data_IF_853911630336
#
_entry.id   IF_853911630336
#
_cell.length_a   1.000
_cell.length_b   1.000
_cell.length_c   1.000
_cell.angle_alpha   90.00
_cell.angle_beta   90.00
_cell.angle_gamma   90.00
#
_symmetry.space_group_name_H-M   'P 1'
#
loop_
_entity.id
_entity.type
_entity.pdbx_description
1 polymer ?
#
# COMPACT_ATOMS: atom_id res chain seq x y z
N UNK A 1 -61.99 -35.64 -1.52
CA UNK A 1 -60.63 -36.23 -2.36
C UNK A 1 -60.15 -35.63 -3.10
N UNK A 2 -58.90 -35.76 -2.71
CA UNK A 2 -57.70 -35.04 -3.79
C UNK A 2 -57.90 -33.93 -4.62
N UNK A 3 -57.15 -33.55 -5.39
CA UNK A 3 -55.86 -32.46 -4.85
C UNK A 3 -55.37 -31.38 -5.70
N UNK A 4 -55.60 -30.36 -5.46
CA UNK A 4 -54.90 -29.19 -5.84
C UNK A 4 -53.65 -28.88 -5.76
N UNK A 5 -52.59 -29.16 -7.17
CA UNK A 5 -51.19 -29.49 -6.94
C UNK A 5 -50.95 -27.90 -6.99
N UNK A 6 -50.75 -27.21 -6.07
CA UNK A 6 -50.45 -25.70 -5.72
C UNK A 6 -48.56 -25.80 -6.10
N UNK A 7 -48.49 -25.31 -7.58
CA UNK A 7 -46.89 -25.43 -7.98
C UNK A 7 -46.16 -24.11 -7.22
N UNK A 8 -45.44 -24.13 -6.12
CA UNK A 8 -45.22 -23.51 -5.49
C UNK A 8 -43.21 -23.50 -6.17
N UNK A 9 -43.16 -22.68 -7.44
CA UNK A 9 -42.29 -22.94 -8.36
C UNK A 9 -40.91 -21.70 -7.47
N UNK A 10 -40.36 -22.52 -6.20
CA UNK A 10 -39.18 -21.77 -5.16
C UNK A 10 -38.20 -21.02 -6.24
N UNK A 11 -38.13 -19.96 -6.74
CA UNK A 11 -37.13 -19.40 -7.56
C UNK A 11 -35.79 -19.04 -6.58
N UNK A 12 -35.39 -19.98 -6.53
CA UNK A 12 -33.93 -20.11 -5.26
C UNK A 12 -33.43 -18.79 -6.58
N UNK A 13 -32.65 -17.70 -6.64
CA UNK A 13 -32.13 -16.77 -7.21
C UNK A 13 -30.88 -16.58 -5.91
N UNK A 14 -30.31 -17.86 -6.22
CA UNK A 14 -28.61 -17.83 -5.83
C UNK A 14 -27.90 -17.10 -6.61
N UNK A 15 -28.19 -15.74 -5.91
CA UNK A 15 -27.10 -14.50 -6.15
C UNK A 15 -25.80 -15.36 -5.96
N UNK A 16 -25.03 -16.29 -6.30
CA UNK A 16 -23.46 -16.07 -6.25
C UNK A 16 -22.98 -15.07 -6.05
N UNK A 17 -22.92 -14.49 -5.04
CA UNK A 17 -21.79 -13.41 -4.73
C UNK A 17 -20.69 -13.99 -5.48
N UNK A 18 -19.73 -13.55 -6.53
CA UNK A 18 -18.71 -13.43 -7.01
C UNK A 18 -17.71 -13.13 -5.48
N UNK A 19 -17.38 -13.92 -4.79
CA UNK A 19 -15.94 -13.47 -3.60
C UNK A 19 -15.19 -13.46 -4.06
N UNK A 20 -15.07 -11.76 -5.52
CA UNK A 20 -13.94 -11.74 -5.71
C UNK A 20 -13.78 -10.66 -4.02
N UNK A 21 -13.18 -11.43 -3.25
CA UNK A 21 -13.47 -9.98 -1.38
C UNK A 21 -11.26 -9.63 -1.69
N UNK A 22 -11.34 -8.79 -2.65
CA UNK A 22 -10.43 -7.88 -2.35
C UNK A 22 -8.63 -8.39 -2.70
N UNK A 23 -8.56 -8.62 -3.65
CA UNK A 23 -7.85 -8.70 -4.27
C UNK A 23 -7.16 -6.69 -4.11
N UNK A 24 -5.81 -6.05 -3.83
CA UNK A 24 -5.75 -5.03 -4.10
C UNK A 24 -5.57 -4.62 -5.80
N UNK A 25 -5.74 -3.20 -5.84
CA UNK A 25 -5.58 -3.11 -7.63
C UNK A 25 -4.19 -2.54 -7.61
N UNK A 26 -3.19 -4.17 -7.73
CA UNK A 26 -1.96 -3.79 -7.70
C UNK A 26 -1.47 -2.84 -9.50
N UNK A 27 -2.56 -3.40 -10.52
CA UNK A 27 -2.38 -2.40 -11.46
C UNK A 27 -2.25 -1.25 -11.62
N UNK A 28 -3.31 -0.92 -10.32
CA UNK A 28 -3.73 0.63 -11.01
C UNK A 28 -2.31 1.60 -10.25
N UNK A 29 -1.99 0.42 -8.88
CA UNK A 29 -0.63 0.98 -8.02
C UNK A 29 0.31 0.85 -8.86
N UNK A 30 0.61 0.55 -9.97
CA UNK A 30 2.27 0.46 -10.09
C UNK A 30 1.50 1.22 -11.77
N UNK A 31 0.56 1.60 -12.12
CA UNK A 31 0.41 2.66 -13.15
C UNK A 31 0.48 4.07 -12.67
N UNK A 32 0.09 4.20 -11.20
CA UNK A 32 0.25 5.38 -10.73
C UNK A 32 1.78 5.71 -10.21
N UNK A 33 2.60 4.88 -9.84
CA UNK A 33 4.05 4.94 -9.43
C UNK A 33 4.87 5.30 -10.44
N UNK A 34 4.33 4.28 -11.31
CA UNK A 34 5.39 4.91 -12.65
C UNK A 34 4.67 6.31 -13.54
N UNK A 35 3.54 6.86 -13.36
CA UNK A 35 3.42 8.02 -13.57
C UNK A 35 4.35 9.16 -12.89
N UNK A 36 4.54 8.86 -11.50
CA UNK A 36 4.99 9.80 -10.70
C UNK A 36 6.64 9.63 -11.34
N UNK A 37 7.45 8.35 -11.31
CA UNK A 37 8.55 8.03 -11.72
C UNK A 37 8.97 9.09 -13.06
N UNK A 38 7.93 8.72 -14.01
CA UNK A 38 8.27 9.41 -14.92
C UNK A 38 8.36 10.83 -15.34
N UNK A 39 7.39 11.39 -13.96
CA UNK A 39 7.17 13.33 -14.01
C UNK A 39 8.49 12.90 -13.33
N UNK A 40 9.09 12.52 -12.17
CA UNK A 40 10.07 13.14 -11.34
C UNK A 40 11.53 13.24 -12.38
N UNK A 41 11.82 12.04 -13.00
CA UNK A 41 12.70 12.16 -13.90
C UNK A 41 13.48 12.56 -14.75
N UNK A 42 12.20 13.73 -15.05
CA UNK A 42 12.15 14.60 -16.13
C UNK A 42 12.61 16.16 -14.77
N UNK A 43 13.12 15.98 -13.91
CA UNK A 43 14.09 16.85 -13.09
C UNK A 43 13.09 18.25 -12.63
N UNK A 44 11.97 18.59 -13.19
CA UNK A 44 10.67 19.22 -13.33
C UNK A 44 9.84 19.40 -13.36
N UNK A 45 8.72 18.65 -12.58
CA UNK A 45 7.79 18.06 -12.32
C UNK A 45 6.62 19.26 -12.44
N UNK A 46 5.75 19.35 -13.39
CA UNK A 46 4.61 20.41 -13.94
C UNK A 46 3.92 20.89 -12.51
N UNK A 47 3.65 19.79 -12.17
CA UNK A 47 2.22 19.60 -11.02
C UNK A 47 2.74 18.69 -9.93
N UNK A 48 3.29 19.15 -8.74
CA UNK A 48 3.82 18.64 -7.53
C UNK A 48 2.22 18.48 -6.49
N UNK A 49 1.88 18.86 -6.50
CA UNK A 49 0.48 18.72 -5.51
C UNK A 49 -0.32 17.35 -6.42
N UNK A 50 -0.61 16.99 -7.39
CA UNK A 50 -1.09 16.22 -8.48
C UNK A 50 -0.14 15.12 -7.64
N UNK A 51 1.23 15.12 -7.70
CA UNK A 51 1.98 14.05 -7.23
C UNK A 51 1.93 13.44 -5.97
N UNK A 52 1.59 14.99 -5.09
CA UNK A 52 1.57 14.09 -3.92
C UNK A 52 0.24 13.63 -3.49
N UNK A 53 -0.63 13.62 -4.16
CA UNK A 53 -1.78 13.45 -3.98
C UNK A 53 -1.96 11.95 -4.16
N UNK A 54 -1.37 11.10 -5.84
CA UNK A 54 -0.82 10.07 -5.99
C UNK A 54 -0.24 8.99 -5.07
N UNK A 55 0.69 9.76 -4.19
CA UNK A 55 0.96 9.17 -3.21
C UNK A 55 0.54 8.67 -1.76
N UNK A 56 -0.60 9.51 -1.73
CA UNK A 56 -1.62 9.09 -0.70
C UNK A 56 -2.42 7.99 -1.14
N UNK A 57 -2.81 8.15 -3.01
CA UNK A 57 -4.12 6.88 -3.33
C UNK A 57 -2.96 5.26 -3.34
N UNK A 58 -1.81 5.72 -3.36
CA UNK A 58 -0.77 4.30 -2.96
C UNK A 58 -1.08 3.66 -2.19
N UNK A 59 -0.58 4.98 -0.79
CA UNK A 59 -0.75 4.35 0.13
C UNK A 59 -2.26 3.62 0.68
N UNK A 60 -3.50 4.42 0.45
CA UNK A 60 -4.65 4.10 0.72
C UNK A 60 -4.47 2.70 -0.05
N UNK A 61 -4.39 2.07 -1.33
CA UNK A 61 -4.31 0.58 -1.68
C UNK A 61 -3.36 -0.18 -1.12
N UNK A 62 -2.42 -0.08 -0.57
CA UNK A 62 -1.03 -0.97 0.39
C UNK A 62 -1.77 -1.21 1.61
N UNK A 63 -2.09 0.12 2.25
CA UNK A 63 -3.60 -0.06 3.64
C UNK A 63 -4.23 -0.81 3.49
N UNK A 64 -5.24 -1.19 2.11
CA UNK A 64 -5.91 -2.20 2.22
C UNK A 64 -5.79 -3.44 1.91
N UNK A 65 -4.29 -3.61 1.16
CA UNK A 65 -4.19 -5.27 1.14
C UNK A 65 -3.33 -4.76 2.52
N UNK A 66 -2.93 -4.25 3.17
CA UNK A 66 -2.34 -4.67 4.39
C UNK A 66 -3.47 -5.25 5.43
N UNK A 67 -4.72 -4.65 5.25
CA UNK A 67 -6.24 -4.93 6.14
C UNK A 67 -6.50 -6.22 5.59
N UNK A 68 -6.45 -6.61 4.09
CA UNK A 68 -7.07 -8.04 3.97
C UNK A 68 -5.96 -9.30 3.90
N UNK A 69 -4.50 -9.53 4.05
CA UNK A 69 -3.64 -9.55 4.36
C UNK A 69 -4.12 -10.15 5.79
N UNK A 70 -3.98 -9.21 6.63
CA UNK A 70 -4.22 -9.64 8.26
C UNK A 70 -5.24 -10.13 8.36
N UNK A 71 -6.79 -10.12 7.96
CA UNK A 71 -7.99 -11.21 7.51
C UNK A 71 -8.01 -12.48 7.50
N UNK A 72 -6.79 -12.56 6.92
CA UNK A 72 -6.55 -13.68 6.17
C UNK A 72 -5.50 -14.72 6.68
N UNK A 73 -4.70 -14.14 7.24
CA UNK A 73 -3.13 -14.50 8.22
C UNK A 73 -3.34 -13.80 9.57
N UNK A 74 -3.81 -14.25 10.90
CA UNK A 74 -4.14 -14.24 11.96
C UNK A 74 -2.73 -14.02 12.37
N UNK A 75 -1.50 -14.94 11.54
CA UNK A 75 -0.24 -15.00 12.75
C UNK A 75 0.56 -13.24 12.26
N UNK A 76 0.07 -13.03 11.35
CA UNK A 76 0.67 -11.49 10.57
C UNK A 76 -0.16 -10.28 10.95
N UNK A 77 -1.57 -10.44 11.66
CA UNK A 77 -2.41 -9.61 11.62
C UNK A 77 -2.18 -8.23 12.74
N UNK A 78 -1.57 -8.54 13.50
CA UNK A 78 -1.08 -7.73 14.65
C UNK A 78 0.06 -6.51 13.70
N UNK A 79 0.88 -7.12 13.47
CA UNK A 79 1.78 -6.36 12.63
C UNK A 79 1.27 -5.73 11.61
N UNK A 80 0.06 -6.34 10.92
CA UNK A 80 0.03 -4.89 9.51
C UNK A 80 -1.51 -4.33 10.44
N UNK A 81 -2.06 -4.79 11.61
CA UNK A 81 -2.63 -3.51 12.72
C UNK A 81 -2.23 -2.50 12.53
N UNK A 82 -0.78 -2.49 13.27
CA UNK A 82 0.21 -1.56 13.77
C UNK A 82 0.32 -0.81 12.00
N UNK A 83 0.79 -1.21 11.08
CA UNK A 83 0.47 -0.71 9.90
C UNK A 83 -0.26 0.27 9.23
N UNK A 84 -1.48 -0.31 9.45
CA UNK A 84 -2.46 0.12 9.16
C UNK A 84 -3.19 1.79 10.06
N UNK A 85 -3.19 1.16 11.06
CA UNK A 85 -2.91 2.50 12.78
C UNK A 85 -1.82 3.38 12.19
N UNK A 86 -0.87 3.08 11.67
CA UNK A 86 0.39 4.55 12.04
C UNK A 86 0.82 5.07 10.05
N UNK A 87 -0.31 4.34 9.25
CA UNK A 87 0.19 4.68 7.45
C UNK A 87 -0.25 6.33 7.79
N UNK A 88 -1.32 7.03 8.52
CA UNK A 88 -1.38 8.44 8.43
C UNK A 88 0.11 9.23 9.03
N UNK A 89 0.15 8.67 10.29
CA UNK A 89 1.81 9.02 11.24
C UNK A 89 2.41 9.74 10.70
N UNK A 90 3.03 7.99 9.68
CA UNK A 90 3.90 7.92 8.15
C UNK A 90 4.44 9.44 7.62
N UNK A 91 3.16 9.87 7.31
CA UNK A 91 3.23 10.94 6.56
C UNK A 91 3.77 12.67 7.39
N UNK A 92 3.96 12.36 8.23
CA UNK A 92 3.66 13.25 8.92
C UNK A 92 5.50 13.59 9.37
N UNK A 93 5.90 12.31 9.40
CA UNK A 93 7.56 11.95 9.78
C UNK A 93 8.34 12.63 9.12
N UNK A 94 9.67 13.12 9.45
CA UNK A 94 10.82 13.63 8.49
C UNK A 94 11.29 12.22 7.68
N UNK A 95 12.04 12.68 6.60
CA UNK A 95 12.87 11.47 5.67
C UNK A 95 13.90 10.67 6.42
N UNK A 96 14.60 11.37 7.77
CA UNK A 96 15.35 10.27 8.69
C UNK A 96 14.48 9.49 9.35
N UNK A 97 13.28 10.16 10.16
CA UNK A 97 12.55 9.56 11.10
C UNK A 97 12.04 8.52 10.49
N UNK A 98 11.33 8.31 9.00
CA UNK A 98 10.38 7.64 8.27
C UNK A 98 11.34 6.40 8.20
N UNK A 99 12.76 6.50 7.75
CA UNK A 99 13.95 5.66 7.26
C UNK A 99 14.06 4.70 8.20
N UNK A 100 14.44 5.46 9.82
CA UNK A 100 14.83 4.98 10.73
C UNK A 100 13.47 3.85 11.37
N UNK A 101 12.60 4.57 11.20
CA UNK A 101 11.11 3.45 12.24
C UNK A 101 11.02 2.69 11.39
N UNK A 102 10.95 3.10 9.59
CA UNK A 102 9.80 1.95 9.30
C UNK A 102 10.56 1.57 8.21
N UNK A 103 11.28 1.60 7.44
CA UNK A 103 12.95 1.01 6.45
C UNK A 103 13.25 0.28 7.44
N UNK A 104 14.05 1.06 8.66
CA UNK A 104 14.73 -0.11 9.13
C UNK A 104 13.62 -0.89 10.20
N UNK A 105 12.43 -0.86 10.20
CA UNK A 105 11.77 -1.61 11.05
C UNK A 105 11.44 -1.66 12.37
N UNK A 106 12.48 -0.30 13.24
CA UNK A 106 12.54 -0.08 14.42
C UNK A 106 10.79 -0.17 15.41
N UNK A 107 10.02 0.98 14.42
CA UNK A 107 8.82 0.70 15.10
C UNK A 107 7.87 -0.94 15.26
N UNK A 108 8.34 -1.56 14.59
CA UNK A 108 7.49 -2.86 14.78
C UNK A 108 8.56 -3.80 15.94
N UNK A 109 9.62 -3.80 15.86
CA UNK A 109 10.64 -4.09 17.11
C UNK A 109 10.29 -3.29 18.09
N UNK A 110 10.00 -2.21 18.30
CA UNK A 110 9.76 -1.71 19.60
C UNK A 110 7.88 -2.13 20.10
N UNK A 111 7.38 -2.64 19.24
CA UNK A 111 5.96 -3.60 19.55
C UNK A 111 6.08 -4.69 19.80
N UNK A 112 7.19 -5.58 19.56
CA UNK A 112 7.80 -7.20 19.88
C UNK A 112 7.50 -7.97 18.80
N UNK A 113 6.94 -7.01 17.29
CA UNK A 113 7.36 -7.61 16.25
C UNK A 113 8.71 -8.06 15.97
N UNK A 114 9.46 -9.79 15.98
CA UNK A 114 10.53 -10.36 14.89
C UNK A 114 10.46 -9.68 13.39
N UNK A 115 11.70 -9.09 13.15
CA UNK A 115 12.00 -8.74 12.50
C UNK A 115 12.61 -9.77 10.89
N UNK A 116 12.75 -10.81 11.78
CA UNK A 116 13.43 -11.77 10.60
C UNK A 116 12.27 -12.48 10.33
N UNK A 117 10.87 -12.30 10.39
CA UNK A 117 9.77 -12.68 9.41
C UNK A 117 9.50 -11.31 8.18
N UNK A 118 10.02 -10.24 8.63
CA UNK A 118 10.06 -9.51 6.93
C UNK A 118 11.22 -9.90 6.51
N UNK A 119 11.51 -10.46 5.72
CA UNK A 119 12.55 -10.77 4.41
C UNK A 119 12.33 -10.01 3.57
N UNK A 120 13.08 -9.25 2.65
CA UNK A 120 12.55 -8.15 1.57
C UNK A 120 12.03 -8.67 0.65
N UNK A 121 11.81 -10.17 0.44
CA UNK A 121 11.41 -10.65 -0.79
C UNK A 121 10.46 -11.49 -0.24
N UNK A 122 9.58 -11.18 0.52
CA UNK A 122 8.54 -11.83 1.29
C UNK A 122 7.32 -11.07 0.67
N UNK A 123 6.27 -11.82 0.56
CA UNK A 123 4.62 -11.10 0.62
C UNK A 123 4.24 -10.05 1.73
N UNK A 124 5.09 -10.40 2.93
CA UNK A 124 4.52 -9.60 4.09
C UNK A 124 5.49 -8.79 3.90
N UNK A 125 6.70 -8.72 3.42
CA UNK A 125 7.50 -7.39 2.86
C UNK A 125 7.02 -6.56 2.23
N UNK A 126 6.79 -7.35 1.07
CA UNK A 126 6.59 -6.44 0.05
C UNK A 126 5.13 -5.42 0.60
N UNK A 127 4.30 -6.08 1.17
CA UNK A 127 2.98 -5.40 1.59
C UNK A 127 3.01 -4.07 2.72
N UNK A 128 4.22 -4.23 3.97
CA UNK A 128 4.91 -3.36 3.97
C UNK A 128 4.90 -1.95 3.51
N UNK A 129 6.13 -2.55 2.24
CA UNK A 129 7.13 -1.50 1.37
C UNK A 129 5.99 -0.56 0.37
N UNK A 130 4.79 -1.51 0.21
CA UNK A 130 3.11 -0.60 -0.55
C UNK A 130 2.96 0.26 0.29
N UNK A 131 2.86 0.05 1.53
CA UNK A 131 2.94 1.40 2.27
C UNK A 131 4.24 2.72 2.52
N UNK A 132 4.99 2.03 2.95
CA UNK A 132 6.20 2.30 3.33
C UNK A 132 6.89 3.52 2.38
N UNK A 133 6.92 2.75 1.12
CA UNK A 133 7.32 3.89 0.20
C UNK A 133 6.71 4.97 -0.64
N UNK A 134 5.65 4.86 -0.73
CA UNK A 134 4.83 6.22 -1.21
C UNK A 134 4.73 6.36 -0.01
N UNK A 135 4.80 6.42 0.99
CA UNK A 135 5.01 7.48 2.37
C UNK A 135 6.02 8.49 2.31
N UNK A 136 7.42 7.58 2.13
CA UNK A 136 8.51 8.55 1.79
C UNK A 136 8.49 9.35 0.91
N UNK A 137 8.16 8.80 -0.26
CA UNK A 137 7.98 9.54 -1.69
C UNK A 137 7.33 10.71 -1.05
N UNK A 138 6.05 10.52 -0.64
CA UNK A 138 5.11 11.81 -0.23
C UNK A 138 5.94 12.72 0.95
N UNK A 139 6.82 12.53 1.97
CA UNK A 139 7.25 13.05 2.39
C UNK A 139 8.26 13.89 1.57
N UNK A 140 8.97 13.33 0.60
CA UNK A 140 10.32 14.00 -0.10
C UNK A 140 9.48 14.86 -1.30
N UNK A 141 8.15 14.80 -1.96
CA UNK A 141 7.50 15.56 -2.68
C UNK A 141 7.61 16.48 -1.73
N UNK A 142 6.63 16.61 -0.35
CA UNK A 142 6.42 17.63 0.16
C UNK A 142 7.78 19.04 0.55
N UNK A 143 8.65 18.31 0.96
CA UNK A 143 10.36 18.77 1.15
C UNK A 143 10.66 19.85 -0.11
N UNK A 144 10.36 18.81 -1.63
CA UNK A 144 11.09 19.38 -2.70
C UNK A 144 9.75 20.76 -3.06
N UNK A 145 8.76 20.62 -2.77
CA UNK A 145 7.52 22.00 -3.23
C UNK A 145 8.38 23.22 -2.23
N UNK A 146 8.95 23.10 -1.29
CA UNK A 146 9.23 23.64 -0.06
C UNK A 146 10.86 24.52 -0.71
N UNK A 147 11.77 23.54 -1.09
CA UNK A 147 13.45 23.91 -1.12
C UNK A 147 13.54 23.76 -2.54
N UNK A 148 12.60 23.08 -3.60
CA UNK A 148 13.35 22.96 -5.07
C UNK A 148 14.20 21.84 -4.73
N UNK A 149 14.62 21.32 -3.90
CA UNK A 149 15.99 20.40 -4.18
C UNK A 149 15.98 18.66 -4.98
N UNK A 150 16.71 18.96 -5.80
CA UNK A 150 16.48 17.71 -6.85
C UNK A 150 16.68 16.45 -6.32
N UNK A 151 17.27 16.54 -5.31
CA UNK A 151 18.12 15.35 -4.82
C UNK A 151 16.51 14.47 -4.14
N UNK A 152 15.81 15.53 -3.72
CA UNK A 152 14.58 14.53 -3.09
C UNK A 152 13.71 14.40 -4.54
N UNK A 153 13.63 14.44 -5.71
CA UNK A 153 13.27 14.16 -6.59
C UNK A 153 13.50 12.44 -7.30
N UNK A 154 15.18 12.08 -6.85
CA UNK A 154 15.79 11.09 -7.14
C UNK A 154 15.33 10.10 -6.23
N UNK A 155 15.38 10.31 -4.73
CA UNK A 155 14.60 9.99 -3.96
C UNK A 155 13.00 9.16 -4.07
N UNK A 156 12.29 9.88 -4.66
CA UNK A 156 10.94 9.91 -4.95
C UNK A 156 10.90 8.43 -5.79
N UNK A 157 12.19 8.93 -6.83
CA UNK A 157 11.99 7.60 -8.13
C UNK A 157 13.09 6.60 -7.32
N UNK A 158 13.66 6.36 -6.28
CA UNK A 158 14.35 5.26 -6.02
C UNK A 158 13.29 4.43 -4.98
N UNK A 159 12.18 4.79 -4.19
CA UNK A 159 11.18 4.77 -3.73
C UNK A 159 10.20 4.08 -4.44
N UNK A 160 9.65 4.86 -5.30
CA UNK A 160 8.58 4.12 -6.31
C UNK A 160 8.83 2.80 -7.04
N UNK A 161 10.50 3.17 -7.10
CA UNK A 161 11.25 2.21 -8.41
C UNK A 161 10.98 0.44 -7.64
N UNK A 162 11.50 0.44 -6.25
CA UNK A 162 11.20 -0.35 -5.00
C UNK A 162 10.17 -0.71 -4.94
N UNK A 163 8.93 -0.04 -4.64
CA UNK A 163 7.32 -0.59 -4.83
C UNK A 163 6.80 -1.40 -5.43
N UNK A 164 7.24 -0.57 -6.86
CA UNK A 164 6.47 -1.24 -8.01
C UNK A 164 7.92 -2.75 -8.03
N UNK A 165 8.73 -3.16 -8.10
CA UNK A 165 9.61 -4.22 -8.06
C UNK A 165 9.35 -5.08 -6.90
N UNK A 166 8.69 -4.65 -5.92
CA UNK A 166 8.10 -5.27 -4.68
C UNK A 166 6.89 -5.86 -5.24
N UNK A 167 5.86 -5.54 -5.87
CA UNK A 167 4.69 -6.37 -6.88
C UNK A 167 4.56 -7.55 -7.54
N UNK A 168 6.27 -8.14 -7.42
CA UNK A 168 6.70 -9.00 -8.06
C UNK A 168 6.46 -10.28 -7.24
N UNK A 169 6.37 -9.91 -5.77
CA UNK A 169 6.29 -10.46 -4.85
C UNK A 169 4.78 -10.78 -4.25
N UNK A 170 3.44 -10.15 -5.18
CA UNK A 170 2.61 -10.30 -4.51
C UNK A 170 1.36 -10.87 -5.98
N UNK A 171 1.84 -11.08 -6.78
CA UNK A 171 1.26 -11.79 -7.53
C UNK A 171 1.47 -12.94 -7.64
#
# INVERSE_FOLDING_TARGET
MQKVLRNFMMFFLGFAFNSNLYAADWHHFEEMATRTINAVKKGHPKDVDQLIVLQERLMEIGVKACENYALANPDDAEMFQLVVNNAENMKVLSLPEIKQQWHAKRFLLSHGIPVEKLQQNSTTGSLLDAVVHPATAYIALKEYRRTGDSALLEQVNLELSEAVLQLTYLQ
#
